data_IF_236408103214
#
_entry.id   IF_236408103214
#
_cell.length_a   1.000
_cell.length_b   1.000
_cell.length_c   1.000
_cell.angle_alpha   90.00
_cell.angle_beta   90.00
_cell.angle_gamma   90.00
#
_symmetry.space_group_name_H-M   'P 1'
#
loop_
_entity.id
_entity.type
_entity.pdbx_description
1 polymer ?
#
# COMPACT_ATOMS: atom_id res chain seq x y z
N UNK A 1 -11.48 -7.94 17.24
CA UNK A 1 -10.77 -8.55 16.12
C UNK A 1 -9.96 -7.57 14.65
N UNK A 2 -11.06 -8.28 13.47
CA UNK A 2 -11.41 -7.37 11.97
C UNK A 2 -11.58 -6.26 12.52
N UNK A 3 -12.23 -5.65 13.36
CA UNK A 3 -12.76 -4.23 13.38
C UNK A 3 -11.99 -3.49 14.13
N UNK A 4 -10.58 -3.82 14.64
CA UNK A 4 -10.02 -3.69 15.11
C UNK A 4 -8.54 -2.67 14.16
N UNK A 5 -8.39 -4.01 13.43
CA UNK A 5 -7.41 -3.83 12.37
C UNK A 5 -8.50 -3.13 11.58
N UNK A 6 -9.58 -2.96 11.14
CA UNK A 6 -10.00 -1.68 10.04
C UNK A 6 -9.83 -0.39 10.27
N UNK A 7 -10.23 -0.07 11.95
CA UNK A 7 -10.05 1.19 12.53
C UNK A 7 -8.54 1.83 12.84
N UNK A 8 -7.61 0.94 11.86
CA UNK A 8 -5.89 1.45 11.72
C UNK A 8 -5.78 1.63 10.37
N UNK A 9 -6.66 1.62 9.35
CA UNK A 9 -6.82 2.02 8.22
C UNK A 9 -7.42 3.12 7.69
N UNK A 10 -6.71 3.88 7.22
CA UNK A 10 -7.20 5.18 7.17
C UNK A 10 -7.33 5.12 5.31
N UNK A 11 -8.43 6.22 4.30
CA UNK A 11 -8.59 6.37 3.09
C UNK A 11 -8.65 7.31 2.86
N UNK A 12 -7.92 8.12 2.29
CA UNK A 12 -7.66 9.49 1.77
C UNK A 12 -6.81 9.93 0.38
N UNK A 13 -7.69 11.28 0.04
CA UNK A 13 -7.11 12.15 -0.99
C UNK A 13 -6.03 13.00 -0.55
N UNK A 14 -4.63 13.23 -1.11
CA UNK A 14 -3.99 13.80 -1.18
C UNK A 14 -2.28 13.73 -2.23
N UNK A 15 -1.42 14.04 -1.56
CA UNK A 15 -0.01 14.03 -1.71
C UNK A 15 0.93 12.95 -0.96
N UNK A 16 1.07 11.68 -1.50
CA UNK A 16 2.21 10.87 -0.39
C UNK A 16 3.30 11.28 -0.07
N UNK A 17 3.92 12.76 -0.71
CA UNK A 17 5.15 13.12 -0.02
C UNK A 17 5.13 14.33 0.46
N UNK A 18 4.19 14.45 1.26
CA UNK A 18 3.22 15.39 2.26
C UNK A 18 3.40 14.78 3.58
N UNK A 19 3.29 13.65 3.33
CA UNK A 19 3.00 13.02 4.71
C UNK A 19 4.27 12.65 6.06
N UNK A 20 3.65 13.05 7.07
CA UNK A 20 4.69 12.80 8.16
C UNK A 20 4.30 11.18 8.93
N UNK A 21 4.94 10.31 8.11
CA UNK A 21 4.55 8.75 8.96
C UNK A 21 6.00 8.27 8.77
N UNK A 22 6.41 6.98 9.17
CA UNK A 22 7.46 6.36 8.91
C UNK A 22 7.93 6.22 8.21
N UNK A 23 7.37 5.64 7.21
CA UNK A 23 7.34 4.81 5.63
C UNK A 23 6.66 5.35 5.21
N UNK A 24 6.86 6.15 3.55
CA UNK A 24 5.68 6.30 2.60
C UNK A 24 6.51 5.04 1.62
N UNK A 25 5.67 4.25 0.76
CA UNK A 25 5.50 3.52 -0.01
C UNK A 25 5.52 4.15 -1.40
N UNK A 26 6.84 3.79 -2.47
CA UNK A 26 6.87 4.43 -4.28
C UNK A 26 6.18 2.86 -4.84
N UNK A 27 5.04 3.10 -5.63
CA UNK A 27 5.26 2.43 -7.02
C UNK A 27 5.97 2.70 -7.93
N UNK A 28 7.68 2.48 -7.63
CA UNK A 28 8.70 1.98 -8.78
C UNK A 28 8.81 1.22 -9.83
N UNK A 29 9.44 1.90 -10.80
CA UNK A 29 9.84 0.68 -11.48
C UNK A 29 11.58 -0.22 -11.46
N UNK A 30 11.52 -1.25 -12.46
CA UNK A 30 12.45 -2.41 -11.81
C UNK A 30 13.82 -1.54 -11.79
N UNK A 31 13.81 -0.48 -12.45
CA UNK A 31 14.95 0.06 -12.10
C UNK A 31 15.60 0.95 -10.84
N UNK A 32 14.60 1.55 -10.48
CA UNK A 32 14.75 2.48 -8.94
C UNK A 32 15.37 3.77 -9.18
N UNK A 33 15.38 4.15 -10.33
CA UNK A 33 15.88 5.34 -10.95
C UNK A 33 15.01 6.29 -11.12
N UNK A 34 13.75 6.17 -10.85
CA UNK A 34 12.58 7.58 -11.09
C UNK A 34 11.58 7.39 -12.42
N UNK A 35 11.15 7.72 -12.49
CA UNK A 35 9.78 8.04 -13.81
C UNK A 35 8.75 8.81 -13.55
N UNK A 36 7.93 8.82 -13.95
CA UNK A 36 6.37 9.94 -13.96
C UNK A 36 5.80 8.85 -12.37
N UNK A 37 4.29 9.97 -12.78
CA UNK A 37 3.81 9.74 -11.73
C UNK A 37 4.19 9.60 -10.13
N UNK A 38 3.85 9.14 -9.10
CA UNK A 38 4.16 8.76 -7.92
C UNK A 38 5.63 9.11 -7.11
N UNK A 39 6.27 7.79 -8.24
CA UNK A 39 8.02 7.70 -8.13
C UNK A 39 8.65 9.18 -8.63
N UNK A 40 8.29 10.02 -9.72
CA UNK A 40 9.19 10.86 -9.72
C UNK A 40 8.89 11.94 -9.17
N UNK A 41 6.92 12.33 -8.27
CA UNK A 41 6.99 13.11 -7.31
C UNK A 41 8.07 12.69 -6.18
N UNK A 42 7.94 11.65 -5.63
CA UNK A 42 8.81 11.32 -4.20
C UNK A 42 10.11 11.83 -4.81
N UNK A 43 10.71 10.95 -5.81
CA UNK A 43 11.86 11.79 -6.49
C UNK A 43 12.12 12.95 -6.06
N UNK A 44 11.55 13.93 -6.56
CA UNK A 44 11.72 15.05 -6.59
C UNK A 44 11.45 15.39 -5.02
N UNK A 45 10.82 15.21 -4.32
CA UNK A 45 10.25 15.67 -3.02
C UNK A 45 11.58 15.40 -2.01
N UNK A 46 12.40 14.14 -2.46
CA UNK A 46 12.87 13.72 -1.62
C UNK A 46 14.50 13.95 -1.87
N UNK A 47 14.59 14.64 -2.99
CA UNK A 47 15.93 15.17 -3.51
C UNK A 47 16.85 14.38 -4.16
N UNK A 48 18.24 14.70 -4.61
CA UNK A 48 19.03 13.64 -5.39
C UNK A 48 19.84 12.56 -4.55
N UNK A 49 19.41 12.65 -3.33
CA UNK A 49 20.26 11.46 -2.47
C UNK A 49 19.45 10.28 -2.20
N UNK A 50 18.07 10.74 -2.71
CA UNK A 50 17.42 9.11 -2.89
C UNK A 50 17.76 8.30 -4.05
N UNK A 51 17.74 9.18 -5.56
CA UNK A 51 18.40 8.41 -6.39
C UNK A 51 19.58 7.63 -6.61
N UNK A 52 20.44 8.57 -5.65
CA UNK A 52 21.69 7.80 -5.60
C UNK A 52 21.94 6.68 -4.53
N UNK A 53 20.91 6.80 -3.49
CA UNK A 53 20.85 5.64 -2.80
C UNK A 53 19.97 3.97 -3.97
N UNK A 54 19.05 4.81 -4.34
CA UNK A 54 18.18 3.83 -4.97
C UNK A 54 20.03 3.10 -6.39
N UNK A 55 20.73 3.97 -7.13
CA UNK A 55 21.54 3.50 -7.86
C UNK A 55 22.41 2.21 -7.09
N UNK A 56 22.96 2.40 -5.96
CA UNK A 56 23.50 1.59 -5.11
C UNK A 56 22.62 0.45 -4.46
N UNK A 57 21.40 0.21 -4.62
CA UNK A 57 20.81 -0.79 -4.43
C UNK A 57 20.32 -1.75 -5.80
N UNK A 58 20.30 -1.04 -7.00
CA UNK A 58 21.03 -1.71 -8.31
C UNK A 58 19.66 -2.25 -8.69
N UNK A 59 18.60 -2.24 -8.20
CA UNK A 59 16.77 -2.33 -8.81
C UNK A 59 16.42 -3.42 -7.79
N UNK A 60 14.68 -3.24 -8.11
CA UNK A 60 13.81 -4.47 -7.77
C UNK A 60 12.79 -5.03 -8.91
N UNK A 61 13.15 -6.51 -8.56
CA UNK A 61 12.12 -7.13 -9.20
C UNK A 61 10.76 -6.91 -8.90
N UNK A 62 9.98 -7.40 -9.74
CA UNK A 62 8.09 -7.34 -9.58
C UNK A 62 7.35 -8.15 -8.65
N UNK A 63 7.10 -7.18 -7.91
CA UNK A 63 6.50 -8.00 -6.36
C UNK A 63 7.50 -8.25 -5.29
N UNK A 64 8.86 -7.56 -5.69
CA UNK A 64 9.64 -7.57 -4.31
C UNK A 64 9.71 -6.15 -3.82
N UNK A 65 10.00 -5.73 -2.64
CA UNK A 65 10.37 -4.23 -2.57
C UNK A 65 11.86 -4.04 -1.87
N UNK A 66 11.96 -2.51 -1.51
CA UNK A 66 13.77 -2.52 -1.25
C UNK A 66 13.38 -1.31 -0.48
N UNK A 67 13.94 -0.45 1.14
CA UNK A 67 13.96 0.20 1.45
C UNK A 67 15.32 0.92 1.23
N UNK A 68 14.89 2.40 1.54
CA UNK A 68 15.91 3.50 1.97
C UNK A 68 15.43 4.59 3.25
N UNK A 69 16.27 5.73 3.06
CA UNK A 69 15.66 6.84 4.01
C UNK A 69 14.74 7.43 2.89
N UNK A 70 14.19 8.37 4.30
CA UNK A 70 13.55 9.45 3.23
C UNK A 70 13.94 10.70 2.51
N UNK A 71 15.41 11.11 3.37
CA UNK A 71 15.97 12.74 2.95
C UNK A 71 15.15 13.53 3.34
N UNK A 72 14.57 14.36 2.10
CA UNK A 72 14.03 15.28 2.22
C UNK A 72 12.38 15.32 2.59
N UNK A 73 11.75 14.19 2.46
CA UNK A 73 10.43 14.09 3.20
C UNK A 73 10.41 14.40 4.29
N UNK A 74 9.73 14.29 4.53
CA UNK A 74 8.85 14.56 6.68
C UNK A 74 8.91 12.86 6.77
N UNK A 75 8.54 11.83 5.48
CA UNK A 75 8.15 10.59 6.35
C UNK A 75 10.20 9.84 6.17
N UNK A 76 10.11 9.43 7.48
CA UNK A 76 11.83 9.15 8.11
C UNK A 76 12.20 7.80 6.63
N UNK A 77 11.63 7.34 5.69
CA UNK A 77 11.58 6.20 4.90
C UNK A 77 10.93 6.10 3.85
N UNK A 78 11.56 5.77 2.56
CA UNK A 78 10.62 4.79 1.35
C UNK A 78 10.90 3.61 1.38
N UNK A 79 10.00 2.82 1.12
CA UNK A 79 9.84 1.59 0.56
C UNK A 79 9.51 1.53 -0.86
N UNK A 80 10.49 1.23 -1.41
CA UNK A 80 10.60 1.12 -3.51
C UNK A 80 10.06 -0.42 -3.72
N UNK A 81 8.56 -0.40 -3.95
CA UNK A 81 8.20 -1.53 -4.95
C UNK A 81 7.50 -1.38 -5.81
N UNK A 82 7.49 -2.95 -6.65
CA UNK A 82 7.44 -2.92 -8.38
C UNK A 82 6.37 -3.65 -8.61
N UNK A 83 5.18 -3.21 -8.62
CA UNK A 83 3.91 -3.52 -9.29
C UNK A 83 4.00 -3.96 -10.92
N UNK A 84 2.86 -5.00 -10.44
CA UNK A 84 3.25 -5.41 -12.20
C UNK A 84 2.40 -5.03 -13.27
N UNK A 85 2.45 -4.90 -14.22
CA UNK A 85 2.33 -4.44 -15.75
C UNK A 85 1.06 -5.13 -15.82
N UNK A 86 -0.15 -4.54 -15.69
CA UNK A 86 -1.77 -5.04 -16.06
C UNK A 86 -1.85 -6.21 -17.62
N UNK A 87 -2.03 -7.50 -17.43
CA UNK A 87 -2.51 -8.61 -18.52
C UNK A 87 -3.52 -9.39 -18.22
N UNK A 88 -4.25 -8.97 -17.29
CA UNK A 88 -5.55 -9.95 -17.19
C UNK A 88 -5.10 -11.19 -16.24
N UNK A 89 -3.64 -11.70 -16.10
CA UNK A 89 -3.71 -12.82 -15.79
C UNK A 89 -3.91 -13.04 -14.60
N UNK A 90 -3.98 -14.55 -14.00
CA UNK A 90 -3.92 -14.44 -12.56
C UNK A 90 -2.46 -14.22 -11.94
N UNK A 91 -1.48 -14.25 -12.28
CA UNK A 91 -0.22 -13.98 -11.68
C UNK A 91 0.05 -12.69 -11.21
N UNK A 92 -0.60 -11.41 -12.16
CA UNK A 92 -0.53 -9.90 -11.66
C UNK A 92 -1.12 -10.19 -10.65
N UNK A 93 -2.54 -10.53 -10.21
CA UNK A 93 -2.64 -10.51 -8.68
C UNK A 93 -2.11 -10.56 -7.98
N UNK A 94 -1.10 -11.54 -7.66
CA UNK A 94 -0.42 -12.56 -6.69
C UNK A 94 0.77 -11.55 -7.07
N UNK A 95 1.28 -11.19 -8.18
CA UNK A 95 2.64 -9.68 -7.79
C UNK A 95 2.34 -8.96 -7.00
N UNK A 96 1.14 -8.01 -7.53
CA UNK A 96 0.74 -6.98 -6.63
C UNK A 96 0.07 -7.06 -4.82
N UNK A 97 -0.33 -8.57 -5.06
CA UNK A 97 -0.30 -8.60 -3.27
C UNK A 97 1.09 -9.17 -2.69
N UNK A 98 2.20 -9.32 -3.38
CA UNK A 98 3.44 -9.26 -2.92
C UNK A 98 4.11 -7.92 -2.35
N UNK A 99 4.05 -7.28 -3.68
CA UNK A 99 4.16 -5.89 -3.24
C UNK A 99 3.81 -5.11 -2.00
N UNK A 100 2.46 -5.51 -1.57
CA UNK A 100 2.23 -5.23 -0.15
C UNK A 100 2.14 -5.83 0.79
N UNK A 101 2.86 -7.25 0.65
CA UNK A 101 3.45 -8.08 1.47
C UNK A 101 4.53 -7.88 2.20
N UNK A 102 5.48 -7.44 0.69
CA UNK A 102 6.55 -7.34 0.85
C UNK A 102 7.04 -6.24 1.75
N UNK A 103 6.51 -5.07 1.51
CA UNK A 103 6.48 -3.69 1.78
C UNK A 103 6.47 -3.43 3.11
N UNK A 104 5.20 -4.67 3.47
CA UNK A 104 4.79 -4.64 5.08
C UNK A 104 5.50 -5.48 6.30
N UNK A 105 6.19 -6.44 5.04
CA UNK A 105 7.55 -6.91 5.93
C UNK A 105 8.74 -6.51 5.97
N UNK A 106 8.92 -5.74 5.14
CA UNK A 106 10.28 -4.54 5.50
C UNK A 106 9.39 -3.65 6.69
N UNK A 107 8.33 -2.94 7.09
CA UNK A 107 7.91 -2.22 7.70
C UNK A 107 8.17 -2.36 9.03
N UNK A 108 7.88 -3.90 9.12
CA UNK A 108 7.49 -4.72 10.53
C UNK A 108 8.85 -4.73 10.93
N UNK A 109 10.27 -5.37 10.01
CA UNK A 109 11.61 -5.35 9.92
C UNK A 109 12.45 -4.11 10.75
N UNK A 110 12.07 -3.03 9.99
CA UNK A 110 12.42 -1.48 10.14
C UNK A 110 11.38 -0.92 11.95
N UNK A 111 10.80 -1.63 12.37
CA UNK A 111 10.34 -1.11 13.45
C UNK A 111 9.39 0.19 13.07
N UNK A 112 9.12 0.31 11.99
CA UNK A 112 7.64 1.17 11.03
C UNK A 112 6.37 0.89 11.48
N UNK A 113 6.35 1.90 12.46
CA UNK A 113 4.73 1.70 13.18
C UNK A 113 3.53 2.59 12.02
N UNK A 114 4.39 3.49 11.53
CA UNK A 114 3.00 4.21 10.45
C UNK A 114 3.47 4.14 9.00
N UNK A 115 2.99 3.63 7.71
CA UNK A 115 2.54 3.26 6.36
C UNK A 115 1.91 3.86 5.54
N UNK A 116 1.86 4.65 4.69
CA UNK A 116 1.35 5.02 3.49
C UNK A 116 1.62 4.47 1.97
N UNK A 117 0.60 3.97 1.38
CA UNK A 117 0.51 3.24 0.36
C UNK A 117 -0.02 4.45 -1.09
N UNK A 118 -0.18 4.33 -2.18
CA UNK A 118 -0.56 4.91 -3.52
C UNK A 118 -1.77 3.92 -3.97
N UNK A 119 -2.38 3.55 -4.86
CA UNK A 119 -2.53 2.88 -5.54
C UNK A 119 -1.39 2.68 -6.64
N UNK A 120 -0.90 1.45 -6.21
CA UNK A 120 -0.04 0.25 -7.21
C UNK A 120 -0.28 -0.14 -7.98
N UNK A 121 0.26 0.05 -9.35
CA UNK A 121 -0.02 -0.41 -10.97
C UNK A 121 -1.16 0.16 -11.46
N UNK A 122 -2.15 1.45 -10.38
CA UNK A 122 -2.98 1.82 -11.06
C UNK A 122 -2.98 2.89 -12.46
N UNK A 123 -1.75 3.30 -12.30
CA UNK A 123 -0.98 4.64 -13.74
C UNK A 123 -0.83 3.77 -14.91
N UNK A 124 0.30 4.44 -15.39
CA UNK A 124 0.19 3.75 -16.51
C UNK A 124 0.87 2.20 -16.37
N UNK A 125 0.51 1.21 -15.38
CA UNK A 125 0.65 -0.22 -15.07
C UNK A 125 -0.68 -1.02 -15.88
N UNK A 126 -1.75 0.18 -15.79
CA UNK A 126 -3.10 0.10 -15.96
C UNK A 126 -3.68 -1.17 -15.28
N UNK A 127 -3.62 -1.53 -14.41
CA UNK A 127 -4.49 -2.19 -13.47
C UNK A 127 -5.99 -1.90 -13.13
N UNK A 128 -7.00 -2.22 -13.17
CA UNK A 128 -8.02 -1.83 -12.87
C UNK A 128 -8.05 -1.78 -11.18
N UNK A 129 -8.69 -0.08 -11.18
CA UNK A 129 -8.46 0.09 -9.68
C UNK A 129 -9.34 -0.50 -8.78
N UNK A 130 -10.21 -1.04 -8.90
CA UNK A 130 -11.83 -1.65 -8.00
C UNK A 130 -10.67 -3.15 -7.72
N UNK A 131 -9.90 -4.10 -9.09
CA UNK A 131 -9.18 -4.97 -8.49
C UNK A 131 -8.38 -4.84 -7.83
N UNK A 132 -7.36 -3.68 -8.11
CA UNK A 132 -6.28 -3.12 -7.32
C UNK A 132 -6.32 -3.10 -5.90
N UNK A 133 -7.61 -2.45 -5.54
CA UNK A 133 -8.17 -1.67 -4.20
C UNK A 133 -8.24 -3.05 -3.19
N UNK A 134 -9.14 -3.90 -3.86
CA UNK A 134 -9.66 -5.44 -3.13
C UNK A 134 -8.48 -5.89 -3.08
N UNK A 135 -7.26 -6.25 -3.45
CA UNK A 135 -5.68 -7.19 -3.21
C UNK A 135 -5.28 -5.97 -2.37
N UNK A 136 -4.91 -4.96 -2.54
CA UNK A 136 -4.36 -4.21 -1.37
C UNK A 136 -4.87 -3.99 -0.14
N UNK A 137 -6.10 -3.95 -0.11
CA UNK A 137 -7.12 -4.01 1.37
C UNK A 137 -7.15 -5.07 1.92
N UNK A 138 -6.80 -6.34 0.99
CA UNK A 138 -7.13 -7.92 1.76
C UNK A 138 -5.82 -8.20 2.15
N UNK A 139 -4.76 -7.70 1.35
CA UNK A 139 -3.46 -8.40 1.75
C UNK A 139 -3.04 -7.67 2.98
N UNK A 140 -3.31 -5.97 3.10
CA UNK A 140 -3.13 -5.47 3.99
C UNK A 140 -3.23 -5.93 5.57
N UNK A 141 -4.55 -5.96 5.76
CA UNK A 141 -5.78 -6.37 6.45
C UNK A 141 -5.08 -8.09 6.95
N UNK A 142 -4.68 -8.84 6.20
CA UNK A 142 -4.15 -9.90 6.50
C UNK A 142 -2.61 -10.09 7.03
N UNK A 143 -2.00 -9.19 6.53
CA UNK A 143 -0.32 -9.18 6.76
C UNK A 143 -0.72 -8.14 8.42
N UNK A 144 -1.42 -7.09 8.72
CA UNK A 144 -1.94 -6.33 9.71
C UNK A 144 -1.87 -7.27 11.13
N UNK A 145 -2.94 -8.27 10.51
CA UNK A 145 -3.18 -9.19 11.78
C UNK A 145 -2.17 -9.69 12.16
N UNK A 146 -1.45 -10.12 11.29
CA UNK A 146 -0.22 -10.91 12.05
C UNK A 146 1.04 -10.29 12.43
N UNK A 147 0.70 -8.90 12.34
CA UNK A 147 1.82 -7.43 13.05
C UNK A 147 1.37 -7.21 13.57
N UNK A 148 1.07 -6.72 14.89
CA UNK A 148 0.25 -5.85 15.49
C UNK A 148 0.88 -4.37 15.97
N UNK A 149 2.25 -4.20 15.57
CA UNK A 149 3.19 -3.20 15.37
C UNK A 149 3.01 -2.52 14.59
N UNK A 150 2.29 -2.88 13.45
CA UNK A 150 1.56 -2.01 12.43
C UNK A 150 0.57 -0.86 12.76
N UNK A 151 0.95 0.18 13.38
CA UNK A 151 -0.50 1.08 14.22
C UNK A 151 -1.58 1.60 13.37
N UNK A 152 -0.66 2.27 12.04
CA UNK A 152 -1.54 3.18 11.11
C UNK A 152 -1.24 2.31 9.44
N UNK A 153 -2.21 2.24 9.02
CA UNK A 153 -2.10 2.42 7.45
C UNK A 153 -2.69 3.23 6.29
N UNK A 154 -2.12 4.14 5.63
CA UNK A 154 -2.81 4.98 4.78
C UNK A 154 -2.99 4.76 3.31
N UNK A 155 -3.67 4.67 2.94
CA UNK A 155 -4.08 4.66 1.65
C UNK A 155 -4.24 5.75 0.86
N UNK A 156 -3.56 6.31 0.13
CA UNK A 156 -3.25 8.13 -0.35
C UNK A 156 -3.82 8.08 -1.64
N UNK A 157 -4.89 7.93 -2.14
CA UNK A 157 -5.31 8.26 -3.88
C UNK A 157 -4.89 9.59 -4.33
N UNK A 158 -4.18 9.74 -5.17
CA UNK A 158 -4.29 10.96 -6.02
C UNK A 158 -5.81 11.69 -6.76
N UNK A 159 -6.94 10.56 -7.06
CA UNK A 159 -7.76 11.33 -7.80
C UNK A 159 -9.23 10.96 -6.74
N UNK A 160 -10.18 12.05 -6.69
CA UNK A 160 -11.51 12.04 -6.02
C UNK A 160 -12.39 10.15 -6.55
N UNK A 161 -11.55 9.86 -7.75
CA UNK A 161 -12.60 8.99 -8.60
C UNK A 161 -11.83 7.58 -7.60
N UNK A 162 -10.26 7.31 -7.67
CA UNK A 162 -9.74 6.14 -6.57
C UNK A 162 -10.58 6.46 -5.49
N UNK A 163 -10.24 7.13 -4.75
CA UNK A 163 -10.74 7.55 -3.09
C UNK A 163 -12.10 6.75 -2.86
N UNK A 164 -13.43 6.92 -3.96
CA UNK A 164 -14.45 6.79 -3.75
C UNK A 164 -14.36 4.63 -3.66
N UNK A 165 -13.90 4.65 -4.75
CA UNK A 165 -13.94 2.93 -5.04
C UNK A 165 -13.32 2.33 -3.25
N UNK A 166 -11.94 3.00 -3.31
CA UNK A 166 -11.77 2.37 -1.72
C UNK A 166 -12.38 2.55 -0.62
N UNK A 167 -13.23 3.84 -0.34
CA UNK A 167 -13.87 4.28 0.35
C UNK A 167 -15.31 2.95 0.37
N UNK A 168 -16.05 3.04 -0.74
CA UNK A 168 -16.59 2.08 -1.19
C UNK A 168 -16.57 0.53 -0.89
N UNK A 169 -15.38 0.27 -1.50
CA UNK A 169 -15.26 -1.20 -0.92
C UNK A 169 -14.95 -1.41 0.70
N UNK A 170 -14.18 -0.29 1.67
CA UNK A 170 -13.94 -0.51 2.70
C UNK A 170 -15.58 -0.33 3.42
N UNK A 171 -16.10 0.23 3.04
CA UNK A 171 -17.76 0.06 3.91
C UNK A 171 -18.59 -1.20 3.39
N UNK A 172 -17.67 -2.08 2.52
CA UNK A 172 -18.82 -3.40 2.62
C UNK A 172 -17.81 -4.32 3.24
N UNK A 173 -16.86 -3.79 4.18
CA UNK A 173 -15.93 -4.86 4.81
C UNK A 173 -16.65 -4.61 6.29
N UNK A 174 -17.00 -3.33 6.75
CA UNK A 174 -17.41 -3.00 7.95
C UNK A 174 -19.01 -3.15 8.22
N UNK A 175 -20.10 -3.32 6.88
CA UNK A 175 -21.29 -3.55 6.99
C UNK A 175 -21.47 -5.52 6.95
N UNK A 176 -20.34 -6.27 6.25
CA UNK A 176 -20.31 -7.45 6.43
C UNK A 176 -19.63 -8.34 8.06
N UNK A 177 -19.34 -7.17 8.61
CA UNK A 177 -19.40 -7.00 10.75
C UNK A 177 -20.17 -7.12 11.34
N UNK A 178 -21.28 -6.37 10.65
CA UNK A 178 -22.64 -6.15 11.52
C UNK A 178 -23.58 -7.14 11.64
N UNK A 179 -23.25 -7.65 10.14
CA UNK A 179 -24.40 -8.85 10.37
C UNK A 179 -24.20 -10.01 9.98
N UNK A 180 -22.59 -10.56 10.72
CA UNK A 180 -22.03 -11.99 11.63
C UNK A 180 -22.89 -11.78 12.89
N UNK A 181 -22.94 -10.56 13.65
CA UNK A 181 -23.72 -10.91 15.06
C UNK A 181 -25.14 -10.92 15.30
N UNK A 182 -26.08 -11.31 14.07
CA UNK A 182 -27.46 -11.46 14.50
C UNK A 182 -27.95 -13.05 13.87
N UNK A 183 -27.24 -13.99 13.97
CA UNK A 183 -28.14 -15.16 13.41
C UNK A 183 -28.45 -15.53 14.64
N UNK A 184 -29.78 -15.63 14.58
CA UNK A 184 -30.54 -16.43 15.93
C UNK A 184 -30.14 -17.75 16.32
N UNK A 185 -29.69 -18.28 17.56
CA UNK A 185 -29.43 -19.60 17.39
C UNK A 185 -30.42 -20.16 17.51
N UNK A 186 -31.07 -20.84 16.65
CA UNK A 186 -32.44 -21.74 16.92
C UNK A 186 -31.64 -22.92 17.67
N UNK A 187 -32.37 -22.74 18.82
CA UNK A 187 -32.65 -24.14 19.49
C UNK A 187 -33.57 -25.05 19.25
N UNK A 188 -32.87 -26.54 18.95
CA UNK A 188 -34.12 -27.93 18.26
C UNK A 188 -34.69 -28.22 19.59
N UNK A 189 -36.19 -28.09 19.66
CA UNK A 189 -36.97 -28.81 20.63
C UNK A 189 -36.59 -30.05 20.63
#
# INVERSE_FOLDING_TARGET
>A
MKKEILDKIEVRQGDITTLDVDAIVNAANTSLLGGGGVDGAIHRAAGPELLEACRHIGGCPTGEARITRGYKLPARHVIHTVGPVYRGRSQDRELLANCYRNSLSLAVQNRIATIAFPAISCGVYGYPIEAACQVAVTTAIEVMRANPSIQKLVFILFSAADLKVYLNYMATLQFGLTNTVHAPIIRPS
#
